data_IF_163411011643
#
_entry.id   IF_163411011643
#
_cell.length_a   1.000
_cell.length_b   1.000
_cell.length_c   1.000
_cell.angle_alpha   90.00
_cell.angle_beta   90.00
_cell.angle_gamma   90.00
#
_symmetry.space_group_name_H-M   'P 1'
#
loop_
_entity.id
_entity.type
_entity.pdbx_description
1 polymer ?
#
# COMPACT_ATOMS: atom_id res chain seq x y z
N UNK A 1 1.66 18.27 -22.72
CA UNK A 1 2.37 19.32 -21.36
C UNK A 1 2.94 18.95 -20.92
N UNK A 2 4.32 19.33 -20.20
CA UNK A 2 4.97 18.72 -19.23
C UNK A 2 4.19 19.63 -17.83
N UNK A 3 3.49 19.07 -16.72
CA UNK A 3 2.75 20.09 -15.49
C UNK A 3 4.18 20.18 -14.40
N UNK A 4 4.83 20.76 -14.37
CA UNK A 4 5.89 21.51 -13.57
C UNK A 4 5.35 21.91 -12.34
N UNK A 5 5.90 20.74 -11.19
CA UNK A 5 5.23 20.26 -9.64
C UNK A 5 6.27 21.57 -8.98
N UNK A 6 5.60 21.97 -8.28
CA UNK A 6 6.72 22.65 -7.15
C UNK A 6 6.43 21.85 -6.03
N UNK A 7 7.45 21.76 -5.19
CA UNK A 7 7.78 21.05 -3.90
C UNK A 7 8.75 21.94 -3.56
N UNK A 8 8.76 21.67 -2.14
CA UNK A 8 9.61 21.83 -1.15
C UNK A 8 11.15 21.93 -1.19
N UNK A 9 11.98 22.98 -0.80
CA UNK A 9 13.74 22.34 -0.91
C UNK A 9 14.12 21.33 -0.14
N UNK A 10 13.36 21.36 1.12
CA UNK A 10 13.55 19.48 1.78
C UNK A 10 13.09 18.34 1.00
N UNK A 11 12.12 18.55 0.08
CA UNK A 11 11.43 17.44 -0.72
C UNK A 11 12.94 16.97 -2.02
N UNK A 12 12.86 17.98 -2.34
CA UNK A 12 14.36 18.10 -3.10
C UNK A 12 15.49 17.29 -2.57
N UNK A 13 16.04 17.72 -1.50
CA UNK A 13 17.03 17.06 -0.46
C UNK A 13 16.98 15.53 -0.50
N UNK A 14 15.62 15.14 -0.15
CA UNK A 14 15.23 13.95 -0.08
C UNK A 14 15.20 13.18 -0.90
N UNK A 15 14.50 13.30 -2.31
CA UNK A 15 14.59 12.82 -3.73
C UNK A 15 16.35 12.57 -4.18
N UNK A 16 16.83 13.68 -3.84
CA UNK A 16 18.12 13.89 -4.36
C UNK A 16 19.42 12.62 -3.54
N UNK A 17 18.99 12.35 -1.94
CA UNK A 17 19.69 11.24 -1.07
C UNK A 17 19.16 9.81 -1.92
N UNK A 18 17.74 9.51 -2.49
CA UNK A 18 17.33 8.93 -2.60
C UNK A 18 17.92 8.59 -4.37
N UNK A 19 18.49 9.15 -4.92
CA UNK A 19 18.89 8.67 -6.59
C UNK A 19 19.87 7.49 -6.17
N UNK A 20 20.18 7.00 -6.95
CA UNK A 20 21.41 5.45 -7.68
C UNK A 20 22.17 5.72 -8.66
N UNK A 21 23.07 6.51 -8.81
CA UNK A 21 23.62 6.85 -9.97
C UNK A 21 23.32 7.57 -11.04
N UNK A 22 22.90 7.78 -12.44
CA UNK A 22 22.40 9.21 -12.63
C UNK A 22 20.80 8.61 -13.07
N UNK A 23 20.26 8.10 -12.00
CA UNK A 23 18.76 8.33 -12.38
C UNK A 23 18.29 9.96 -12.20
N UNK A 24 17.59 10.23 -12.74
CA UNK A 24 16.49 11.62 -12.98
C UNK A 24 15.66 11.62 -11.52
N UNK A 25 15.21 12.45 -11.38
CA UNK A 25 14.45 12.47 -10.51
C UNK A 25 12.68 12.30 -10.60
N UNK A 26 12.32 12.50 -12.06
CA UNK A 26 11.59 11.63 -12.28
C UNK A 26 11.29 9.97 -12.68
N UNK A 27 12.52 9.71 -12.76
CA UNK A 27 12.52 7.81 -12.32
C UNK A 27 12.52 7.93 -10.81
N UNK A 28 13.10 8.58 -9.92
CA UNK A 28 12.99 8.15 -8.53
C UNK A 28 11.25 8.35 -7.79
N UNK A 29 10.85 9.46 -8.45
CA UNK A 29 8.91 9.95 -8.21
C UNK A 29 8.37 8.49 -8.64
N UNK A 30 8.83 7.91 -9.92
CA UNK A 30 7.99 6.64 -10.66
C UNK A 30 8.44 5.66 -9.81
N UNK A 31 9.55 4.88 -8.92
CA UNK A 31 9.94 3.92 -8.04
C UNK A 31 9.36 4.24 -6.90
N UNK A 32 9.02 5.59 -6.33
CA UNK A 32 8.38 5.77 -5.69
C UNK A 32 6.72 5.54 -5.28
N UNK A 33 6.48 6.18 -6.51
CA UNK A 33 4.63 5.39 -6.59
C UNK A 33 4.48 4.33 -7.30
N UNK A 34 5.53 3.57 -7.71
CA UNK A 34 5.34 2.04 -8.03
C UNK A 34 4.91 1.21 -6.46
N UNK A 35 6.38 1.66 -5.72
CA UNK A 35 6.12 1.19 -4.10
C UNK A 35 4.96 1.33 -3.24
N UNK A 36 4.54 2.69 -3.78
CA UNK A 36 3.49 2.88 -2.97
C UNK A 36 2.17 2.33 -3.72
N UNK A 37 1.43 1.74 -4.95
CA UNK A 37 0.71 1.39 -5.30
C UNK A 37 1.22 -0.43 -4.83
N UNK A 38 2.30 -0.99 -4.42
CA UNK A 38 2.28 -2.36 -4.04
C UNK A 38 2.00 -2.22 -3.04
N UNK A 39 2.23 -1.50 -1.78
CA UNK A 39 2.03 -1.34 -0.87
C UNK A 39 1.00 -0.81 -0.65
N UNK A 40 0.20 -0.79 -1.01
CA UNK A 40 -1.91 -0.37 -0.95
C UNK A 40 -2.55 -1.30 -1.29
N UNK A 41 -1.84 -2.44 -2.39
CA UNK A 41 -2.24 -3.67 -3.00
C UNK A 41 -2.33 -4.94 -1.93
N UNK A 42 -0.78 -4.85 -1.02
CA UNK A 42 -0.82 -5.56 -0.23
C UNK A 42 -1.56 -5.35 1.10
N UNK A 43 -1.34 -4.10 1.96
CA UNK A 43 -2.73 -4.03 2.54
C UNK A 43 -4.12 -4.19 2.47
N UNK A 44 -4.72 -4.23 0.98
CA UNK A 44 -5.65 -4.29 0.80
C UNK A 44 -6.31 -5.62 0.60
N UNK A 45 -4.76 -6.45 0.27
CA UNK A 45 -5.06 -8.76 0.44
C UNK A 45 -4.95 -8.61 1.66
N UNK A 46 -4.62 -8.07 2.97
CA UNK A 46 -4.45 -8.31 3.97
C UNK A 46 -5.74 -7.97 4.84
N UNK A 47 -6.60 -6.69 4.67
CA UNK A 47 -7.43 -6.58 5.24
C UNK A 47 -8.85 -7.61 4.58
N UNK A 48 -8.98 -8.18 3.11
CA UNK A 48 -9.67 -8.90 2.86
C UNK A 48 -9.21 -10.31 3.34
N UNK A 49 -8.00 -10.71 3.64
CA UNK A 49 -7.66 -11.92 4.89
C UNK A 49 -8.27 -12.09 5.84
N UNK A 50 -8.23 -11.09 6.63
CA UNK A 50 -8.42 -10.50 8.21
C UNK A 50 -10.40 -11.04 7.86
N UNK A 51 -11.16 -9.88 7.41
CA UNK A 51 -12.23 -10.10 6.94
C UNK A 51 -12.66 -11.37 6.72
N UNK A 52 -12.21 -12.31 6.07
CA UNK A 52 -12.43 -13.53 5.85
C UNK A 52 -12.14 -14.51 7.05
N UNK A 53 -11.31 -14.08 7.40
CA UNK A 53 -11.48 -14.89 8.74
C UNK A 53 -11.89 -14.77 10.08
N UNK A 54 -12.57 -13.58 9.84
CA UNK A 54 -13.45 -13.32 10.60
C UNK A 54 -14.94 -13.72 10.27
N UNK A 55 -15.19 -13.75 8.92
CA UNK A 55 -16.08 -14.24 8.59
C UNK A 55 -16.43 -15.64 8.88
N UNK A 56 -15.52 -16.25 8.36
CA UNK A 56 -15.01 -18.10 8.98
C UNK A 56 -15.40 -17.90 10.24
N UNK A 57 -14.81 -17.48 11.52
CA UNK A 57 -15.34 -17.51 12.48
C UNK A 57 -16.65 -17.13 13.68
N UNK A 58 -17.09 -16.18 12.93
CA UNK A 58 -18.63 -16.40 12.69
C UNK A 58 -19.48 -17.25 12.46
N UNK A 59 -19.30 -17.59 11.27
CA UNK A 59 -20.05 -18.77 10.65
C UNK A 59 -19.82 -19.97 11.40
N UNK A 60 -18.50 -20.29 11.96
CA UNK A 60 -18.57 -21.64 12.95
C UNK A 60 -19.13 -21.17 14.44
N UNK A 61 -19.22 -20.13 14.64
CA UNK A 61 -20.08 -19.67 16.12
C UNK A 61 -21.52 -20.53 15.80
N UNK A 62 -21.94 -19.52 14.77
CA UNK A 62 -23.34 -19.93 14.22
C UNK A 62 -23.59 -21.91 14.28
N UNK A 63 -22.75 -21.87 13.85
CA UNK A 63 -23.10 -23.80 13.69
C UNK A 63 -22.87 -24.79 14.68
N UNK A 64 -21.92 -24.08 16.06
CA UNK A 64 -21.91 -24.16 17.39
C UNK A 64 -22.95 -24.07 17.90
N UNK A 65 -24.19 -22.87 17.55
CA UNK A 65 -25.26 -22.49 18.59
C UNK A 65 -26.05 -23.27 17.83
N UNK A 66 -26.62 -23.43 16.43
CA UNK A 66 -27.57 -24.32 15.73
C UNK A 66 -27.49 -25.94 16.33
N UNK A 67 -26.75 -26.19 16.50
CA UNK A 67 -26.37 -27.94 17.23
C UNK A 67 -26.56 -28.10 18.85
N UNK A 68 -26.69 -26.78 19.36
CA UNK A 68 -26.86 -27.11 20.91
C UNK A 68 -28.56 -26.55 21.11
N UNK A 69 -29.25 -26.36 19.87
CA UNK A 69 -30.81 -26.09 20.02
C UNK A 69 -31.47 -27.68 19.56
#
# INVERSE_FOLDING_TARGET
>A
MSKMLKVNDQVYHELDALKVGHQTFSDVIKELLAARLKTFEFINMLEGQLKYREWQQQELSKLHQDQRR
#
